data_IF_857759058194
#
_entry.id   IF_857759058194
#
_cell.length_a   1.000
_cell.length_b   1.000
_cell.length_c   1.000
_cell.angle_alpha   90.00
_cell.angle_beta   90.00
_cell.angle_gamma   90.00
#
_symmetry.space_group_name_H-M   'P 1'
#
loop_
_entity.id
_entity.type
_entity.pdbx_description
1 polymer ?
#
# COMPACT_ATOMS: atom_id res chain seq x y z
N UNK A 1 -48.52 6.06 -43.28
CA UNK A 1 -47.99 7.17 -42.06
C UNK A 1 -47.96 7.44 -40.75
N UNK A 2 -49.14 7.31 -39.86
CA UNK A 2 -49.48 7.11 -39.01
C UNK A 2 -48.47 6.05 -37.75
N UNK A 3 -48.57 5.20 -38.20
CA UNK A 3 -47.89 4.12 -37.74
C UNK A 3 -46.25 4.25 -37.56
N UNK A 4 -45.82 4.60 -38.43
CA UNK A 4 -44.63 4.68 -39.03
C UNK A 4 -44.30 5.88 -37.92
N UNK A 5 -44.95 6.75 -37.74
CA UNK A 5 -44.25 7.95 -37.01
C UNK A 5 -44.25 7.26 -35.60
N UNK A 6 -45.48 6.82 -35.19
CA UNK A 6 -45.24 6.03 -33.45
C UNK A 6 -44.12 5.52 -33.64
N UNK A 7 -43.81 4.60 -34.59
CA UNK A 7 -42.62 3.50 -34.32
C UNK A 7 -41.52 4.27 -34.21
N UNK A 8 -40.82 5.59 -34.78
CA UNK A 8 -39.97 6.42 -34.55
C UNK A 8 -39.83 6.59 -33.17
N UNK A 9 -41.33 7.37 -32.86
CA UNK A 9 -41.04 7.80 -31.34
C UNK A 9 -40.98 6.94 -30.15
N UNK A 10 -41.59 5.96 -30.19
CA UNK A 10 -41.30 4.41 -29.67
C UNK A 10 -39.86 4.26 -29.20
N UNK A 11 -38.75 4.29 -30.89
CA UNK A 11 -37.89 3.76 -30.40
C UNK A 11 -37.02 4.83 -30.25
N UNK A 12 -37.11 6.48 -30.14
CA UNK A 12 -36.52 7.40 -29.52
C UNK A 12 -36.67 7.45 -28.05
N UNK A 13 -37.95 6.84 -27.75
CA UNK A 13 -37.97 6.11 -25.98
C UNK A 13 -36.82 5.79 -25.30
N UNK A 14 -37.35 4.66 -26.60
CA UNK A 14 -36.44 3.63 -26.08
C UNK A 14 -34.80 3.81 -25.48
N UNK A 15 -34.48 4.66 -26.96
CA UNK A 15 -32.88 5.05 -27.13
C UNK A 15 -32.64 6.14 -25.74
N UNK A 16 -33.52 6.78 -25.54
CA UNK A 16 -33.41 7.63 -24.20
C UNK A 16 -33.28 7.20 -23.03
N UNK A 17 -34.47 5.96 -22.97
CA UNK A 17 -33.87 5.27 -21.66
C UNK A 17 -32.75 4.44 -21.78
N UNK A 18 -32.35 4.20 -22.11
CA UNK A 18 -31.00 3.05 -22.58
C UNK A 18 -29.92 4.51 -22.41
N UNK A 19 -29.99 5.22 -23.12
CA UNK A 19 -28.81 6.31 -22.15
C UNK A 19 -28.57 6.84 -20.76
N UNK A 20 -29.88 7.20 -20.52
CA UNK A 20 -29.96 7.18 -18.93
C UNK A 20 -29.75 6.09 -17.80
N UNK A 21 -30.02 4.83 -18.41
CA UNK A 21 -29.58 3.55 -18.04
C UNK A 21 -28.15 3.93 -17.50
N UNK A 22 -27.08 3.69 -19.21
CA UNK A 22 -25.88 3.58 -19.32
C UNK A 22 -25.38 4.45 -18.50
N UNK A 23 -25.82 6.15 -18.10
CA UNK A 23 -25.25 6.89 -17.85
C UNK A 23 -25.76 6.87 -15.95
N UNK A 24 -26.45 6.26 -15.70
CA UNK A 24 -26.60 6.44 -14.35
C UNK A 24 -25.66 5.31 -13.81
N UNK A 25 -25.51 3.63 -14.51
CA UNK A 25 -24.25 2.65 -14.03
C UNK A 25 -23.15 3.10 -14.53
N UNK A 26 -22.77 4.08 -14.84
CA UNK A 26 -21.61 4.78 -15.22
C UNK A 26 -21.14 5.81 -14.02
N UNK A 27 -22.19 6.42 -13.54
CA UNK A 27 -21.72 7.12 -12.62
C UNK A 27 -21.74 6.23 -10.87
N UNK A 28 -22.77 5.22 -11.05
CA UNK A 28 -22.21 4.08 -9.91
C UNK A 28 -20.88 3.42 -9.97
N UNK A 29 -20.52 3.08 -11.15
CA UNK A 29 -19.04 2.50 -11.19
C UNK A 29 -18.05 3.23 -10.90
N UNK A 30 -18.01 4.76 -11.25
CA UNK A 30 -17.13 6.00 -10.64
C UNK A 30 -16.91 6.54 -9.53
N UNK A 31 -17.95 6.35 -8.80
CA UNK A 31 -17.89 6.22 -7.58
C UNK A 31 -17.88 5.19 -6.50
N UNK A 32 -18.17 3.54 -7.09
CA UNK A 32 -17.23 2.41 -6.64
C UNK A 32 -15.92 2.72 -6.60
N UNK A 33 -15.61 3.11 -7.70
CA UNK A 33 -13.93 3.00 -8.08
C UNK A 33 -13.24 4.20 -7.07
N UNK A 34 -13.69 5.19 -7.06
CA UNK A 34 -13.59 6.18 -5.97
C UNK A 34 -13.30 5.32 -4.61
N UNK A 35 -14.25 5.19 -4.13
CA UNK A 35 -14.17 4.55 -2.91
C UNK A 35 -13.14 3.96 -2.41
N UNK A 36 -13.19 2.64 -3.34
CA UNK A 36 -11.91 1.63 -3.56
C UNK A 36 -10.88 2.12 -3.48
N UNK A 37 -10.46 3.12 -4.58
CA UNK A 37 -9.24 4.25 -4.55
C UNK A 37 -8.72 4.68 -3.10
N UNK A 38 -9.85 5.32 -2.47
CA UNK A 38 -10.36 6.20 -1.21
C UNK A 38 -9.82 5.38 -0.47
N UNK A 39 -10.23 3.58 0.11
CA UNK A 39 -9.33 2.31 1.11
C UNK A 39 -7.84 2.56 0.90
N UNK A 40 -7.34 2.23 -0.70
CA UNK A 40 -6.00 2.35 -1.06
C UNK A 40 -5.27 3.50 -0.74
N UNK A 41 -5.65 4.96 -0.99
CA UNK A 41 -5.05 6.03 -0.19
C UNK A 41 -4.81 6.29 1.05
N UNK A 42 -6.31 5.58 1.94
CA UNK A 42 -6.08 5.68 3.34
C UNK A 42 -5.02 4.75 3.93
N UNK A 43 -4.79 3.84 3.26
CA UNK A 43 -3.98 2.38 3.66
C UNK A 43 -2.68 2.82 3.41
N UNK A 44 -2.23 3.15 2.47
CA UNK A 44 -0.74 3.93 1.76
C UNK A 44 -0.69 4.62 2.95
N UNK A 45 -1.29 5.96 3.16
CA UNK A 45 -1.05 7.29 3.92
C UNK A 45 -1.01 6.33 5.56
N UNK A 46 -1.53 5.52 6.20
CA UNK A 46 -1.68 5.39 7.26
C UNK A 46 -0.19 4.18 7.59
N UNK A 47 0.14 3.49 6.93
CA UNK A 47 1.14 2.69 6.10
C UNK A 47 2.52 3.67 6.53
N UNK A 48 2.68 4.45 5.48
CA UNK A 48 3.45 5.68 5.86
C UNK A 48 4.28 6.30 6.93
N UNK A 49 3.01 6.89 7.19
CA UNK A 49 2.99 7.61 8.78
C UNK A 49 3.59 6.21 9.53
N UNK A 50 3.05 5.32 9.96
CA UNK A 50 3.59 4.75 10.54
C UNK A 50 5.35 3.78 10.40
N UNK A 51 5.54 3.80 9.19
CA UNK A 51 6.66 3.81 8.88
C UNK A 51 7.91 4.65 9.29
N UNK A 52 7.61 5.90 8.75
CA UNK A 52 8.44 7.45 9.23
C UNK A 52 8.64 7.18 10.82
N UNK A 53 7.28 7.00 11.94
CA UNK A 53 7.38 7.44 12.92
C UNK A 53 8.27 6.21 13.69
N UNK A 54 8.78 4.82 12.86
CA UNK A 54 9.19 4.38 13.39
C UNK A 54 10.65 3.92 13.08
N UNK A 55 10.85 4.44 12.01
CA UNK A 55 12.40 4.97 11.33
C UNK A 55 13.15 6.23 12.52
N UNK A 56 11.78 7.15 12.97
CA UNK A 56 12.80 7.81 14.00
C UNK A 56 12.79 7.61 15.31
N UNK A 57 11.62 6.33 15.83
CA UNK A 57 11.66 5.86 16.85
C UNK A 57 13.05 4.92 16.71
N UNK A 58 13.64 4.24 15.95
CA UNK A 58 14.88 3.18 15.73
C UNK A 58 16.10 3.83 15.79
N UNK A 59 15.80 5.17 15.20
CA UNK A 59 17.13 6.11 15.24
C UNK A 59 17.48 6.76 16.55
N UNK A 60 16.37 7.08 17.74
CA UNK A 60 16.55 7.63 18.81
C UNK A 60 17.22 6.53 19.67
N UNK A 61 18.38 7.14 20.61
CA UNK A 61 19.52 6.77 21.35
C UNK A 61 18.60 6.37 22.78
N UNK A 62 17.10 6.41 23.15
CA UNK A 62 16.73 6.72 24.33
C UNK A 62 15.48 5.33 23.76
N UNK A 63 15.84 4.40 22.77
CA UNK A 63 14.52 3.42 22.18
C UNK A 63 14.32 2.13 23.44
N UNK A 64 13.16 2.31 23.91
CA UNK A 64 12.94 1.38 24.74
C UNK A 64 12.57 0.40 24.04
N UNK A 65 13.19 -0.95 23.74
CA UNK A 65 13.18 -1.57 23.07
C UNK A 65 12.27 -2.71 23.59
N UNK A 66 11.53 -3.02 24.75
CA UNK A 66 10.46 -3.81 25.75
C UNK A 66 9.40 -3.32 25.25
N UNK A 67 9.44 -2.24 25.21
CA UNK A 67 7.71 -1.67 25.22
C UNK A 67 7.37 -1.73 23.75
N UNK A 68 8.00 -1.38 23.10
CA UNK A 68 8.07 -1.09 21.42
C UNK A 68 7.94 -2.58 20.38
N UNK A 69 8.94 -3.68 21.03
CA UNK A 69 8.62 -4.75 19.73
C UNK A 69 7.33 -5.54 19.88
N UNK A 70 6.49 -5.80 20.76
CA UNK A 70 5.21 -6.25 20.89
C UNK A 70 4.51 -5.18 20.33
N UNK A 71 4.38 -4.09 20.35
CA UNK A 71 3.34 -3.40 19.63
C UNK A 71 3.36 -3.09 17.89
N UNK A 72 5.49 -3.48 17.87
CA UNK A 72 5.41 -2.82 16.00
C UNK A 72 5.44 -4.36 15.31
N UNK A 73 5.54 -5.65 15.94
CA UNK A 73 5.17 -6.70 15.36
C UNK A 73 3.91 -7.26 15.29
N UNK A 74 2.71 -7.01 16.03
CA UNK A 74 1.54 -6.48 15.79
C UNK A 74 1.42 -5.84 14.30
N UNK A 75 1.72 -4.42 14.77
CA UNK A 75 1.08 -3.88 13.66
C UNK A 75 1.64 -3.83 12.00
N UNK A 76 2.72 -4.78 12.01
CA UNK A 76 3.51 -5.36 10.68
C UNK A 76 2.44 -6.56 10.21
N UNK A 77 1.79 -7.46 11.34
CA UNK A 77 0.74 -8.27 10.94
C UNK A 77 -0.59 -7.37 10.29
N UNK A 78 -1.00 -6.25 10.94
CA UNK A 78 -2.15 -5.42 10.34
C UNK A 78 -1.73 -4.91 8.79
N UNK A 79 -0.58 -4.33 8.49
CA UNK A 79 -0.34 -4.16 7.20
C UNK A 79 -0.34 -4.94 6.34
N UNK A 80 -0.47 -6.12 6.51
CA UNK A 80 -0.13 -7.13 5.23
C UNK A 80 -1.24 -7.70 5.39
N UNK A 81 -2.54 -7.22 5.91
CA UNK A 81 -3.79 -7.84 6.04
C UNK A 81 -4.47 -6.22 5.07
N UNK A 82 -3.97 -5.28 4.87
CA UNK A 82 -4.31 -4.27 4.02
C UNK A 82 -4.29 -4.03 2.85
N UNK A 83 -3.37 -5.53 2.35
CA UNK A 83 -3.39 -5.98 0.64
C UNK A 83 -3.13 -4.45 -0.01
N UNK A 84 -1.77 -4.30 0.11
CA UNK A 84 -1.10 -3.00 -0.36
C UNK A 84 -1.15 -3.26 -1.56
N UNK A 85 -0.98 -2.45 -2.84
CA UNK A 85 -1.39 -3.03 -4.43
C UNK A 85 -0.07 -4.08 -4.91
N UNK A 86 1.03 -4.35 -4.11
CA UNK A 86 2.22 -4.66 -4.73
C UNK A 86 2.62 -5.95 -3.67
N UNK A 87 2.40 -7.18 -4.37
CA UNK A 87 2.89 -8.34 -3.28
C UNK A 87 3.93 -8.21 -2.32
N UNK A 88 5.14 -7.65 -3.06
CA UNK A 88 6.46 -7.23 -2.55
C UNK A 88 6.60 -6.81 -0.89
N UNK A 89 5.41 -5.79 -0.71
CA UNK A 89 5.24 -4.78 0.28
C UNK A 89 5.17 -6.16 2.23
N UNK A 90 3.75 -7.24 1.32
CA UNK A 90 3.90 -7.92 2.16
C UNK A 90 5.53 -8.67 2.67
N UNK A 91 6.17 -9.32 1.96
CA UNK A 91 7.47 -9.69 2.10
C UNK A 91 8.04 -8.57 2.34
N UNK A 92 8.29 -7.30 2.21
CA UNK A 92 8.99 -6.66 3.58
C UNK A 92 8.38 -6.85 4.74
N UNK A 93 7.27 -6.42 4.78
CA UNK A 93 6.60 -6.86 6.06
C UNK A 93 6.76 -7.75 6.90
N UNK A 94 6.64 -8.73 6.43
CA UNK A 94 7.12 -10.10 7.13
C UNK A 94 8.70 -10.43 7.49
N UNK A 95 9.77 -9.99 6.56
CA UNK A 95 10.85 -9.85 6.73
C UNK A 95 11.40 -8.94 7.99
N UNK A 96 11.03 -7.29 7.81
CA UNK A 96 10.88 -6.99 8.87
C UNK A 96 10.09 -7.59 10.35
N UNK A 97 9.38 -8.16 10.66
CA UNK A 97 9.03 -8.93 11.31
C UNK A 97 9.86 -9.83 12.08
N UNK A 98 10.46 -10.45 11.52
CA UNK A 98 11.36 -11.38 11.62
C UNK A 98 12.39 -10.59 12.29
N UNK A 99 13.22 -9.38 11.99
CA UNK A 99 14.10 -8.34 12.32
C UNK A 99 13.72 -8.37 13.73
N UNK A 100 12.58 -8.01 13.83
CA UNK A 100 12.33 -7.60 15.47
C UNK A 100 12.34 -8.58 16.24
N UNK A 101 11.85 -10.28 15.75
CA UNK A 101 12.39 -11.23 16.71
C UNK A 101 13.67 -11.45 16.48
N UNK A 102 14.57 -11.18 15.62
CA UNK A 102 16.02 -11.25 16.10
C UNK A 102 16.40 -10.40 17.25
N UNK A 103 15.86 -9.25 16.88
CA UNK A 103 16.48 -7.78 18.21
C UNK A 103 15.84 -8.28 19.76
N UNK A 104 14.72 -9.04 19.64
CA UNK A 104 14.15 -9.38 20.90
C UNK A 104 15.22 -10.60 21.13
N UNK A 105 15.58 -11.27 20.64
CA UNK A 105 16.60 -12.63 21.10
C UNK A 105 17.78 -11.83 21.72
N UNK A 106 18.55 -10.85 20.59
CA UNK A 106 19.93 -10.48 21.03
C UNK A 106 19.71 -9.48 22.19
N UNK A 107 19.38 -9.01 22.23
CA UNK A 107 18.51 -8.37 23.55
C UNK A 107 18.42 -9.35 25.63
N UNK A 108 17.92 -10.19 25.15
CA UNK A 108 17.89 -11.16 26.08
C UNK A 108 19.41 -11.51 26.22
N UNK A 109 20.34 -11.45 25.33
CA UNK A 109 21.15 -11.96 24.95
C UNK A 109 22.13 -10.48 25.78
N UNK A 110 21.98 -9.70 25.70
CA UNK A 110 23.04 -8.87 25.64
C UNK A 110 24.17 -8.41 24.85
N UNK A 111 23.48 -8.32 23.56
CA UNK A 111 24.74 -8.76 22.42
C UNK A 111 24.76 -7.11 22.01
N UNK A 112 25.11 -6.21 22.22
CA UNK A 112 24.81 -4.93 21.75
C UNK A 112 25.32 -4.88 20.20
N UNK A 113 26.31 -5.17 20.09
CA UNK A 113 26.98 -5.19 18.30
C UNK A 113 26.06 -6.23 17.80
N UNK A 114 25.21 -7.02 18.00
CA UNK A 114 23.88 -7.45 16.93
C UNK A 114 22.71 -6.76 17.29
N UNK A 115 22.79 -6.22 18.10
CA UNK A 115 21.34 -5.22 18.14
C UNK A 115 21.41 -3.80 17.45
N UNK A 116 23.07 -3.27 17.39
CA UNK A 116 23.10 -2.28 16.17
C UNK A 116 23.10 -2.52 14.68
N UNK A 117 23.57 -3.36 14.83
CA UNK A 117 23.49 -4.39 13.11
C UNK A 117 21.65 -4.54 12.49
N UNK A 118 21.21 -5.31 13.58
CA UNK A 118 19.78 -5.23 13.11
C UNK A 118 19.08 -4.11 13.46
N UNK A 119 19.08 -2.89 14.24
CA UNK A 119 18.83 -1.67 14.10
C UNK A 119 19.05 -1.02 12.66
N UNK A 120 19.94 -1.02 12.50
CA UNK A 120 20.36 -0.94 10.65
C UNK A 120 19.59 -1.64 9.71
N UNK A 121 19.55 -2.64 10.13
CA UNK A 121 19.10 -3.65 8.80
C UNK A 121 17.40 -3.11 9.04
N UNK A 122 16.87 -3.04 9.97
CA UNK A 122 15.82 -2.66 10.06
C UNK A 122 15.06 -1.24 9.51
N UNK A 123 15.64 -0.26 9.95
CA UNK A 123 15.82 1.16 9.14
C UNK A 123 15.89 0.83 7.75
N UNK A 124 17.07 0.62 7.11
CA UNK A 124 17.25 0.28 5.64
C UNK A 124 15.95 -0.17 5.39
N UNK A 125 15.16 -1.12 5.65
CA UNK A 125 14.06 -2.00 4.86
C UNK A 125 12.43 -1.22 5.09
N UNK A 126 12.76 -0.56 6.09
CA UNK A 126 11.49 0.82 6.53
C UNK A 126 11.79 2.11 5.67
N UNK A 127 13.01 2.01 5.01
CA UNK A 127 12.66 3.80 4.01
C UNK A 127 12.93 2.94 2.77
N UNK A 128 12.90 1.50 2.34
CA UNK A 128 12.72 1.26 1.56
C UNK A 128 11.18 1.39 0.61
N UNK A 129 10.65 0.59 2.02
CA UNK A 129 9.18 0.90 2.30
C UNK A 129 8.78 2.03 2.28
N UNK A 130 8.94 3.24 2.89
CA UNK A 130 8.84 4.47 2.90
C UNK A 130 9.01 5.56 1.40
N UNK A 131 9.98 5.14 0.84
CA UNK A 131 10.14 5.31 -0.67
C UNK A 131 9.09 5.27 -1.92
N UNK A 132 8.72 4.02 -1.53
CA UNK A 132 7.97 2.95 -2.86
C UNK A 132 6.46 3.83 -2.28
N UNK A 133 5.97 3.79 -1.19
CA UNK A 133 4.98 4.70 -0.47
C UNK A 133 4.91 5.54 -1.18
N UNK A 134 6.07 6.78 -1.15
CA UNK A 134 5.78 8.22 -1.48
C UNK A 134 6.08 7.90 -3.45
N UNK A 135 6.85 7.32 -3.80
CA UNK A 135 6.52 6.59 -5.23
C UNK A 135 5.18 6.96 -5.70
N UNK A 136 4.52 6.00 -5.29
CA UNK A 136 3.04 5.53 -5.52
C UNK A 136 1.97 7.24 -5.09
N UNK A 137 2.32 7.75 -4.09
CA UNK A 137 1.89 8.92 -3.48
C UNK A 137 1.50 9.76 -4.62
N UNK A 138 3.03 10.09 -5.27
CA UNK A 138 3.43 11.01 -6.08
C UNK A 138 2.81 10.72 -7.59
N UNK A 139 2.87 9.12 -8.02
CA UNK A 139 1.89 9.27 -8.76
C UNK A 139 0.50 9.44 -9.17
N UNK A 140 -0.17 8.79 -7.85
CA UNK A 140 -1.26 9.13 -7.96
C UNK A 140 -2.11 10.49 -7.43
N UNK A 141 -1.36 11.25 -6.59
CA UNK A 141 -1.65 12.46 -5.69
C UNK A 141 -2.61 12.46 -5.42
N UNK A 142 -4.08 13.45 -5.40
CA UNK A 142 -5.24 13.01 -4.79
C UNK A 142 -6.34 12.52 -5.62
N UNK A 143 -5.92 12.02 -7.02
CA UNK A 143 -7.19 11.12 -7.65
C UNK A 143 -7.02 9.90 -7.41
N UNK A 144 -8.16 9.61 -6.57
CA UNK A 144 -8.68 8.34 -5.63
C UNK A 144 -8.71 7.32 -7.19
N UNK A 145 -9.31 8.17 -8.46
CA UNK A 145 -9.30 6.81 -9.43
C UNK A 145 -8.34 6.16 -9.54
N UNK A 146 -6.61 6.76 -9.58
CA UNK A 146 -5.49 6.33 -10.11
C UNK A 146 -5.44 5.36 -8.68
N UNK A 147 -5.83 5.36 -7.46
CA UNK A 147 -5.39 4.24 -7.04
C UNK A 147 -6.31 3.02 -6.67
N UNK A 148 -7.10 3.25 -7.71
CA UNK A 148 -8.42 2.04 -7.78
C UNK A 148 -7.32 1.54 -8.86
N UNK A 149 -6.56 1.91 -9.65
CA UNK A 149 -5.84 1.52 -11.06
C UNK A 149 -4.64 1.11 -10.36
N UNK A 150 -4.08 1.37 -9.55
CA UNK A 150 -3.14 0.37 -8.69
C UNK A 150 -2.96 -1.34 -8.80
N UNK A 151 -3.14 -1.82 -9.99
CA UNK A 151 -3.11 -3.15 -9.98
C UNK A 151 -2.00 -3.77 -10.21
N UNK A 152 -1.60 -4.76 -10.26
CA UNK A 152 -0.39 -5.27 -10.28
C UNK A 152 0.35 -5.24 -11.95
N UNK A 153 -0.80 -4.98 -12.97
CA UNK A 153 -0.08 -4.50 -14.57
C UNK A 153 0.33 -3.19 -14.61
N UNK A 154 -0.03 -2.48 -13.71
CA UNK A 154 0.50 -1.09 -13.80
C UNK A 154 1.89 -1.51 -13.89
N UNK A 155 2.11 -0.20 -14.90
CA UNK A 155 3.63 0.52 -14.95
C UNK A 155 4.69 0.65 -13.41
N UNK A 156 3.68 1.75 -12.95
CA UNK A 156 4.30 1.72 -11.40
C UNK A 156 4.47 0.33 -10.74
N UNK A 157 3.60 -0.06 -10.11
CA UNK A 157 3.60 -1.59 -9.50
C UNK A 157 4.76 -1.97 -9.92
N UNK A 158 5.06 -2.58 -10.85
CA UNK A 158 5.81 -3.46 -11.61
C UNK A 158 7.23 -2.83 -11.31
N UNK A 159 7.34 -1.32 -11.19
CA UNK A 159 8.91 -0.53 -10.94
C UNK A 159 9.16 -0.82 -9.84
N UNK A 160 7.91 -0.65 -8.61
CA UNK A 160 7.99 -0.63 -6.76
C UNK A 160 8.52 -1.89 -6.82
N UNK A 161 7.60 -3.46 -7.24
CA UNK A 161 8.09 -4.39 -6.71
C UNK A 161 9.39 -5.02 -7.10
N UNK A 162 10.28 -4.09 -8.33
CA UNK A 162 11.29 -4.64 -9.29
C UNK A 162 12.41 -3.78 -8.22
N UNK A 163 12.23 -2.41 -7.46
CA UNK A 163 12.54 -2.03 -6.84
C UNK A 163 13.26 -2.42 -5.75
N UNK A 164 11.85 -2.86 -4.93
CA UNK A 164 12.08 -3.40 -3.55
C UNK A 164 12.59 -4.66 -3.39
N UNK A 165 12.28 -5.88 -4.80
CA UNK A 165 12.97 -6.91 -5.11
C UNK A 165 14.64 -7.03 -4.78
N UNK A 166 14.96 -5.80 -5.85
CA UNK A 166 16.70 -5.42 -5.89
C UNK A 166 17.09 -5.28 -4.62
N UNK A 167 16.61 -4.04 -3.20
CA UNK A 167 17.30 -3.66 -2.20
C UNK A 167 16.92 -4.67 -0.96
N UNK A 168 16.14 -5.97 -1.51
CA UNK A 168 15.86 -7.62 -0.56
C UNK A 168 17.28 -7.88 -0.66
N UNK A 169 17.73 -8.46 -1.84
CA UNK A 169 18.61 -9.19 -2.13
C UNK A 169 19.88 -8.52 -2.00
N UNK A 170 19.88 -7.00 -1.82
CA UNK A 170 21.20 -6.41 -1.12
C UNK A 170 21.00 -6.44 0.23
N UNK A 171 20.24 -6.38 0.93
CA UNK A 171 20.34 -6.44 2.70
C UNK A 171 20.48 -8.08 3.04
N UNK A 172 20.09 -9.50 2.29
CA UNK A 172 20.31 -10.33 2.64
C UNK A 172 22.16 -10.55 2.20
N UNK A 173 22.59 -9.80 1.63
CA UNK A 173 24.11 -10.10 1.20
C UNK A 173 25.47 -9.13 2.21
N UNK A 174 24.27 -8.53 2.97
CA UNK A 174 25.11 -7.58 3.73
C UNK A 174 25.11 -8.59 5.92
#
# INVERSE_FOLDING_TARGET
MVKAKYLIIVMAVIIALLVILQYNQYNENTELKKEIGRIHYDNIHYVKVHVISEIEELLNESYNIEKYLCMNQWKFNEFITFGLPAGFFDIYFSSIKHDYQLLTQELEANNEDNIDAIKQRLIAKLIVIEDELELIQNHCGEDLTKYYELTQDSELIRKVEARMQKELIKIKSQ
#
